data_IF_450000638116
#
_entry.id   IF_450000638116
#
_cell.length_a   1.000
_cell.length_b   1.000
_cell.length_c   1.000
_cell.angle_alpha   90.00
_cell.angle_beta   90.00
_cell.angle_gamma   90.00
#
_symmetry.space_group_name_H-M   'P 1'
#
loop_
_entity.id
_entity.type
_entity.pdbx_description
1 polymer ?
#
# COMPACT_ATOMS: atom_id res chain seq x y z
N UNK A 1 -11.72 11.01 -2.41
CA UNK A 1 -11.85 11.29 -3.50
C UNK A 1 -12.76 10.92 -4.81
N UNK A 2 -12.55 9.61 -4.50
CA UNK A 2 -13.40 8.84 -5.50
C UNK A 2 -14.70 8.57 -5.00
N UNK A 3 -15.24 8.92 -4.46
CA UNK A 3 -16.83 8.80 -3.68
C UNK A 3 -17.67 9.95 -3.93
N UNK A 4 -16.65 10.96 -4.51
CA UNK A 4 -17.90 12.36 -4.94
C UNK A 4 -17.16 12.41 -6.53
N UNK A 5 -16.95 11.69 -7.38
CA UNK A 5 -16.83 11.95 -8.66
C UNK A 5 -18.12 11.64 -9.45
N UNK A 6 -18.47 13.02 -10.01
CA UNK A 6 -19.99 13.32 -10.51
C UNK A 6 -20.94 13.59 -9.83
N UNK A 7 -20.43 14.56 -8.47
CA UNK A 7 -21.67 14.93 -7.52
C UNK A 7 -21.32 16.56 -7.93
N UNK A 8 -22.19 17.27 -7.86
CA UNK A 8 -22.30 18.60 -7.68
C UNK A 8 -21.97 19.11 -6.47
N UNK A 9 -21.06 20.79 -7.26
CA UNK A 9 -20.18 21.34 -5.90
C UNK A 9 -20.62 21.61 -4.53
N UNK A 10 -22.06 21.52 -4.33
CA UNK A 10 -22.82 21.58 -3.48
C UNK A 10 -23.13 19.67 -2.40
N UNK A 11 -23.23 19.47 -3.28
CA UNK A 11 -23.35 17.27 -2.94
C UNK A 11 -21.51 16.66 -2.54
N UNK A 12 -20.37 17.58 -2.57
CA UNK A 12 -19.10 17.01 -2.37
C UNK A 12 -18.94 16.92 -1.01
N UNK A 13 -18.58 15.73 0.01
CA UNK A 13 -18.01 15.92 1.10
C UNK A 13 -16.65 16.82 1.55
N UNK A 14 -15.78 16.67 0.68
CA UNK A 14 -14.65 17.86 0.74
C UNK A 14 -15.12 18.53 -1.10
N UNK A 15 -14.26 19.74 -0.24
CA UNK A 15 -13.92 20.37 -1.75
C UNK A 15 -12.67 20.29 -2.54
N UNK A 16 -11.59 19.64 -1.65
CA UNK A 16 -10.18 19.62 -1.97
C UNK A 16 -9.51 18.72 -0.63
N UNK A 17 -8.61 18.44 -1.08
CA UNK A 17 -7.15 18.18 -0.20
C UNK A 17 -7.08 18.89 0.95
N UNK A 18 -6.99 20.36 1.15
CA UNK A 18 -6.64 21.26 2.44
C UNK A 18 -7.84 21.38 3.10
N UNK A 19 -9.26 21.06 2.13
CA UNK A 19 -10.74 21.41 3.36
C UNK A 19 -10.85 20.14 3.76
N UNK A 20 -10.31 18.84 3.13
CA UNK A 20 -10.51 17.73 3.95
C UNK A 20 -9.37 17.20 5.48
N UNK A 21 -8.26 18.21 5.32
CA UNK A 21 -7.62 17.83 6.28
C UNK A 21 -7.96 19.20 7.17
N UNK A 22 -8.38 20.19 7.04
CA UNK A 22 -9.12 21.26 8.19
C UNK A 22 -10.24 20.89 8.72
N UNK A 23 -11.49 19.87 7.85
CA UNK A 23 -12.55 19.45 8.51
C UNK A 23 -12.36 18.30 9.04
N UNK A 24 -11.26 17.03 9.09
CA UNK A 24 -10.87 16.32 10.07
C UNK A 24 -10.23 16.92 11.12
N UNK A 25 -9.41 17.66 10.92
CA UNK A 25 -8.77 18.05 11.85
C UNK A 25 -9.59 19.04 13.18
N UNK A 26 -10.58 19.70 12.45
CA UNK A 26 -11.48 20.44 12.98
C UNK A 26 -12.73 19.39 14.00
N UNK A 27 -12.97 18.59 13.41
CA UNK A 27 -13.83 17.19 13.99
C UNK A 27 -13.22 16.18 14.93
N UNK A 28 -11.93 16.03 14.57
CA UNK A 28 -11.38 14.71 15.35
C UNK A 28 -9.88 15.13 15.89
N UNK A 29 -9.86 16.20 15.35
CA UNK A 29 -8.17 16.56 16.09
C UNK A 29 -6.73 16.09 14.98
N UNK A 30 -5.52 16.04 15.87
CA UNK A 30 -4.71 15.32 14.86
C UNK A 30 -4.94 13.93 15.05
N UNK A 31 -5.60 13.26 16.08
CA UNK A 31 -5.82 11.79 16.14
C UNK A 31 -7.02 11.09 14.94
N UNK A 32 -7.44 12.04 14.61
CA UNK A 32 -8.53 12.07 13.38
C UNK A 32 -7.21 11.72 12.23
N UNK A 33 -6.68 12.50 12.22
CA UNK A 33 -5.63 12.50 10.91
C UNK A 33 -4.31 11.12 10.78
N UNK A 34 -4.24 10.83 12.15
CA UNK A 34 -3.44 9.50 11.79
C UNK A 34 -4.37 8.32 12.49
N UNK A 35 -5.68 8.05 12.16
CA UNK A 35 -6.43 7.04 12.09
C UNK A 35 -6.42 5.92 11.39
N UNK A 36 -5.60 4.63 11.81
CA UNK A 36 -5.29 3.52 11.40
C UNK A 36 -3.58 3.50 11.18
N UNK A 37 -3.15 4.75 11.57
CA UNK A 37 -1.70 4.78 11.46
C UNK A 37 -0.74 3.03 11.86
N UNK A 38 -0.91 2.59 13.71
CA UNK A 38 -0.72 1.00 14.29
C UNK A 38 -0.56 0.31 12.95
N UNK A 39 -1.63 0.27 12.02
CA UNK A 39 -2.04 -1.02 11.23
C UNK A 39 -1.48 -0.87 9.97
N UNK A 40 -1.15 0.34 9.51
CA UNK A 40 -0.15 0.75 8.39
C UNK A 40 1.06 0.23 8.69
N UNK A 41 1.44 0.49 9.60
CA UNK A 41 2.68 0.31 10.71
C UNK A 41 3.21 -1.35 10.42
N UNK A 42 1.71 -2.28 11.09
CA UNK A 42 2.16 -3.54 10.53
C UNK A 42 1.70 -4.21 9.48
N UNK A 43 1.06 -3.40 8.37
CA UNK A 43 1.03 -3.73 7.00
C UNK A 43 2.25 -3.47 5.93
N UNK A 44 2.92 -2.33 6.30
CA UNK A 44 3.99 -2.55 5.90
C UNK A 44 5.39 -3.30 6.46
N UNK A 45 5.17 -3.60 7.45
CA UNK A 45 6.20 -4.60 7.93
C UNK A 45 5.93 -5.78 7.48
N UNK A 46 4.47 -6.61 7.15
CA UNK A 46 4.30 -7.56 6.70
C UNK A 46 4.76 -7.79 4.93
N UNK A 47 4.39 -6.97 4.04
CA UNK A 47 4.36 -6.18 3.00
C UNK A 47 6.38 -6.70 2.92
N UNK A 48 6.49 -5.55 3.26
CA UNK A 48 8.45 -5.83 3.44
C UNK A 48 9.30 -7.48 4.16
N UNK A 49 8.49 -7.78 5.01
CA UNK A 49 9.50 -9.03 5.28
C UNK A 49 9.12 -10.31 4.16
N UNK A 50 7.27 -9.96 3.50
CA UNK A 50 7.12 -11.15 2.76
C UNK A 50 8.12 -10.89 1.93
N UNK A 51 8.16 -9.61 1.18
CA UNK A 51 8.75 -9.01 -0.33
C UNK A 51 10.30 -9.49 0.12
N UNK A 52 11.34 -9.35 0.61
CA UNK A 52 12.36 -10.13 1.08
C UNK A 52 12.29 -11.46 1.13
N UNK A 53 11.38 -12.02 2.35
CA UNK A 53 11.50 -13.59 1.97
C UNK A 53 11.51 -14.19 0.64
N UNK A 54 10.55 -13.92 0.00
CA UNK A 54 10.05 -14.13 -1.44
C UNK A 54 11.19 -13.88 -2.61
N UNK A 55 11.36 -12.97 -2.20
CA UNK A 55 12.57 -12.49 -3.20
C UNK A 55 13.66 -13.11 -3.16
N UNK A 56 14.11 -13.35 -2.28
CA UNK A 56 15.54 -14.37 -1.26
C UNK A 56 15.45 -15.59 -1.43
N UNK A 57 14.36 -16.51 -1.83
CA UNK A 57 13.82 -17.35 -2.02
C UNK A 57 13.74 -17.36 -3.36
N UNK A 58 13.30 -16.48 -3.97
CA UNK A 58 13.05 -17.06 -5.28
C UNK A 58 14.71 -16.77 -6.41
N UNK A 59 15.44 -15.76 -5.60
CA UNK A 59 16.93 -16.21 -6.30
C UNK A 59 17.44 -17.33 -5.83
N UNK A 60 17.73 -18.17 -4.67
CA UNK A 60 18.17 -18.70 -4.54
C UNK A 60 18.05 -19.97 -4.64
N UNK A 61 17.02 -20.50 -5.30
CA UNK A 61 16.24 -21.05 -6.45
C UNK A 61 17.04 -21.23 -8.08
N UNK A 62 17.81 -20.45 -8.37
CA UNK A 62 18.04 -19.86 -9.51
C UNK A 62 19.57 -20.69 -9.57
N UNK A 63 19.63 -21.17 -10.41
CA UNK A 63 20.42 -22.34 -10.86
C UNK A 63 22.10 -21.16 -10.99
N UNK A 64 22.05 -19.97 -11.77
CA UNK A 64 22.59 -18.73 -11.65
C UNK A 64 21.95 -17.14 -11.24
N UNK A 65 22.26 -16.73 -10.40
CA UNK A 65 21.54 -15.76 -9.71
C UNK A 65 22.13 -14.44 -10.87
N UNK A 66 23.47 -14.54 -10.91
CA UNK A 66 23.85 -13.67 -11.70
C UNK A 66 24.04 -13.73 -13.43
N UNK A 67 23.56 -14.69 -14.03
CA UNK A 67 23.21 -15.14 -15.68
C UNK A 67 21.59 -14.72 -15.33
N UNK A 68 20.55 -14.82 -14.72
CA UNK A 68 19.29 -14.13 -14.80
C UNK A 68 19.19 -13.02 -15.88
N UNK A 69 18.70 -13.47 -16.98
CA UNK A 69 18.22 -12.03 -17.76
C UNK A 69 17.53 -11.16 -17.25
N UNK A 70 17.41 -10.01 -17.65
CA UNK A 70 16.79 -8.72 -17.26
C UNK A 70 15.07 -9.15 -16.85
N UNK A 71 14.56 -10.08 -18.22
CA UNK A 71 13.40 -10.40 -18.09
C UNK A 71 12.92 -11.66 -17.12
N UNK A 72 13.77 -12.43 -16.75
CA UNK A 72 13.67 -13.07 -15.42
C UNK A 72 13.49 -12.52 -14.00
N UNK A 73 14.17 -11.52 -14.23
CA UNK A 73 14.81 -10.55 -12.73
C UNK A 73 13.65 -9.94 -12.80
N UNK A 74 12.87 -9.12 -13.38
CA UNK A 74 11.55 -8.23 -13.89
C UNK A 74 10.33 -9.24 -13.35
N UNK A 75 10.20 -10.09 -14.10
CA UNK A 75 9.05 -11.02 -14.23
C UNK A 75 8.83 -11.61 -12.11
N UNK A 76 10.31 -12.11 -11.31
CA UNK A 76 10.26 -12.17 -10.38
C UNK A 76 9.97 -11.11 -9.15
N UNK A 77 10.87 -9.97 -9.91
CA UNK A 77 9.96 -8.51 -9.10
C UNK A 77 8.50 -8.57 -9.51
N UNK A 78 7.73 -9.08 -10.21
CA UNK A 78 6.43 -8.74 -10.00
C UNK A 78 5.55 -10.08 -9.50
N UNK A 79 5.94 -10.91 -9.65
CA UNK A 79 5.27 -12.11 -8.79
C UNK A 79 5.50 -11.40 -7.36
N UNK A 80 6.77 -11.00 -6.82
CA UNK A 80 6.83 -11.13 -5.51
C UNK A 80 6.34 -10.01 -4.99
N UNK A 81 6.42 -9.09 -5.78
CA UNK A 81 5.46 -7.67 -5.33
C UNK A 81 4.16 -8.03 -5.29
N UNK A 82 3.06 -8.93 -6.38
CA UNK A 82 1.68 -9.23 -5.90
C UNK A 82 1.46 -10.19 -5.07
N UNK A 83 2.42 -10.92 -4.92
CA UNK A 83 2.52 -12.10 -3.74
C UNK A 83 2.20 -11.09 -2.48
N UNK A 84 3.40 -10.49 -2.23
CA UNK A 84 3.43 -9.57 -1.43
C UNK A 84 2.15 -8.44 -0.92
N UNK A 85 1.74 -8.11 -2.09
CA UNK A 85 0.71 -7.44 -1.87
C UNK A 85 -0.80 -7.87 -1.27
N UNK A 86 -0.93 -9.42 -1.89
CA UNK A 86 -2.29 -9.99 -1.37
C UNK A 86 -1.74 -10.27 0.05
N UNK A 87 -0.39 -10.55 0.66
CA UNK A 87 -0.28 -11.26 1.87
C UNK A 87 -0.24 -9.77 3.16
N UNK A 88 -0.10 -8.37 2.17
CA UNK A 88 -0.50 -7.59 2.78
C UNK A 88 -2.06 -6.91 2.91
N UNK A 89 -2.75 -7.03 2.22
CA UNK A 89 -3.99 -6.66 1.79
C UNK A 89 -5.02 -6.94 3.17
N UNK A 90 -5.13 -7.85 3.69
CA UNK A 90 -5.82 -8.08 4.77
C UNK A 90 -5.82 -6.31 5.84
N UNK A 91 -4.29 -6.19 6.01
CA UNK A 91 -4.33 -4.97 7.09
C UNK A 91 -4.28 -3.76 6.13
N UNK A 92 -3.93 -4.10 4.83
CA UNK A 92 -4.30 -2.76 3.83
C UNK A 92 -6.17 -2.63 4.13
N UNK A 93 -6.71 -3.19 3.85
CA UNK A 93 -8.15 -3.39 4.21
C UNK A 93 -8.51 -2.61 5.37
N UNK A 94 -8.04 -2.88 6.82
CA UNK A 94 -8.87 -2.85 8.02
C UNK A 94 -8.06 -1.30 8.33
N UNK A 95 -6.81 -0.51 7.19
CA UNK A 95 -6.36 0.53 7.20
C UNK A 95 -7.28 1.69 7.07
#
# INVERSE_FOLDING_TARGET
>A
LAADVGKGPEQREFKGLGDCLVKIYKADGLIGLYRGFGVSVQGIIIYRAAFFGFYDTAKGMLPDPKAAGIIVSWMIAQTVTTVSGIISYPFDTVR
#
